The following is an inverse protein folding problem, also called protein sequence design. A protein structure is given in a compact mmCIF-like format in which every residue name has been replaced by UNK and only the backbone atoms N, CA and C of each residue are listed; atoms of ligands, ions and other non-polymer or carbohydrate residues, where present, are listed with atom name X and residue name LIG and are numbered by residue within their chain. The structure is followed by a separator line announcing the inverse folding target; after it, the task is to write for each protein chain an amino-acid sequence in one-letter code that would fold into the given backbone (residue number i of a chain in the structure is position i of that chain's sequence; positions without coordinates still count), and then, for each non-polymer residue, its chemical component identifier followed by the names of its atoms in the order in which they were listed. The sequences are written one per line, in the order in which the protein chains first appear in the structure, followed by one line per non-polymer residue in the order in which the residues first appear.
data_IF_513189070999
#
_entry.id   IF_513189070999
#
_cell.length_a   1.000
_cell.length_b   1.000
_cell.length_c   1.000
_cell.angle_alpha   90.00
_cell.angle_beta   90.00
_cell.angle_gamma   90.00
#
_symmetry.space_group_name_H-M   'P 1'
#
loop_
_entity.id
_entity.type
_entity.pdbx_description
1 polymer ?
#
# COMPACT_ATOMS: atom_id res chain seq x y z
N UNK A 1 1.68 15.14 0.08
CA UNK A 1 1.92 14.45 0.60
C UNK A 1 3.43 14.93 1.20
N UNK A 2 4.13 15.43 0.25
CA UNK A 2 5.41 16.04 1.27
C UNK A 2 5.16 17.70 2.01
N UNK A 3 3.88 18.08 2.01
CA UNK A 3 3.09 18.84 3.29
C UNK A 3 2.56 18.26 4.50
N UNK A 4 2.77 16.81 4.44
CA UNK A 4 2.64 16.67 5.64
C UNK A 4 0.94 16.18 5.74
N UNK A 5 0.51 16.28 4.62
CA UNK A 5 -1.21 16.22 4.34
C UNK A 5 -1.26 14.41 3.68
N UNK A 6 -2.38 13.59 4.16
CA UNK A 6 -2.92 12.74 4.42
C UNK A 6 -3.60 12.65 2.92
N UNK A 7 -3.63 11.44 1.67
CA UNK A 7 -4.22 11.58 0.55
C UNK A 7 -4.24 10.13 0.51
N UNK A 8 -6.01 10.20 -0.25
CA UNK A 8 -6.38 8.75 -0.72
C UNK A 8 -6.65 8.44 -2.14
N UNK A 9 -6.75 7.90 -2.70
CA UNK A 9 -7.00 7.79 -4.19
C UNK A 9 -7.65 6.30 -4.43
N UNK A 10 -8.76 6.22 -4.60
CA UNK A 10 -9.87 4.47 -5.49
C UNK A 10 -9.91 4.71 -6.41
N UNK A 11 -10.02 3.25 -6.83
CA UNK A 11 -10.61 3.13 -8.01
C UNK A 11 -11.91 2.87 -8.19
N UNK A 12 -13.56 3.25 -8.82
CA UNK A 12 -14.26 2.48 -8.65
C UNK A 12 -15.03 2.18 -10.08
N UNK A 13 -16.13 1.41 -10.56
CA UNK A 13 -16.17 0.87 -11.47
C UNK A 13 -16.59 -0.34 -12.04
N UNK A 14 -17.37 -0.95 -13.07
CA UNK A 14 -17.83 -1.84 -13.55
C UNK A 14 -16.55 -3.26 -13.04
N UNK A 15 -16.53 -4.63 -13.56
CA UNK A 15 -15.36 -5.15 -13.77
C UNK A 15 -15.05 -5.29 -15.33
N UNK A 16 -14.24 -4.96 -15.85
CA UNK A 16 -13.47 -4.65 -17.08
C UNK A 16 -13.50 -3.18 -17.37
N UNK A 17 -13.91 -2.46 -16.14
CA UNK A 17 -13.96 -0.71 -16.45
C UNK A 17 -11.98 -0.26 -16.64
N UNK A 18 -11.28 -0.89 -16.79
CA UNK A 18 -9.82 -0.77 -16.56
C UNK A 18 -9.42 0.00 -15.01
N UNK A 19 -9.85 -0.85 -14.29
CA UNK A 19 -9.66 0.11 -12.48
C UNK A 19 -8.50 -0.38 -12.20
N UNK A 20 -7.61 -1.80 -12.20
CA UNK A 20 -6.45 -2.90 -12.06
C UNK A 20 -5.52 -2.17 -13.38
N UNK A 21 -5.97 -1.77 -14.31
CA UNK A 21 -5.14 -1.09 -15.26
C UNK A 21 -4.81 0.49 -14.98
N UNK A 22 -5.76 1.48 -14.57
CA UNK A 22 -5.65 2.50 -14.00
C UNK A 22 -4.51 1.94 -12.69
N UNK A 23 -4.82 1.73 -11.71
CA UNK A 23 -3.96 1.42 -10.38
C UNK A 23 -2.54 0.78 -10.41
N UNK A 24 -2.63 -0.40 -10.93
CA UNK A 24 -1.04 -1.01 -10.95
C UNK A 24 -0.51 -1.16 -12.34
N UNK A 25 -1.65 -1.21 -13.46
CA UNK A 25 -0.87 -0.61 -14.71
C UNK A 25 -0.33 -2.71 -15.87
N UNK A 26 0.67 -2.26 -16.45
CA UNK A 26 0.93 -3.30 -16.85
C UNK A 26 2.52 -3.13 -16.65
N UNK A 27 3.81 -3.88 -17.11
CA UNK A 27 5.05 -3.58 -17.19
C UNK A 27 5.82 -2.31 -18.56
N UNK A 28 4.67 -2.53 -19.18
CA UNK A 28 4.92 -1.64 -20.21
C UNK A 28 4.43 -0.26 -20.11
N UNK A 29 3.29 -0.46 -19.57
CA UNK A 29 2.25 0.62 -19.02
C UNK A 29 2.10 1.10 -17.70
N UNK A 30 3.08 1.50 -16.59
CA UNK A 30 2.86 1.50 -15.39
C UNK A 30 1.47 2.20 -15.00
N UNK A 31 1.00 1.64 -14.15
CA UNK A 31 -0.30 2.53 -13.29
C UNK A 31 -0.02 3.75 -12.38
N UNK A 32 -1.33 4.22 -11.49
CA UNK A 32 -0.76 5.00 -10.83
C UNK A 32 0.81 4.88 -9.45
N UNK A 33 -0.29 4.05 -8.91
CA UNK A 33 1.32 3.35 -7.89
C UNK A 33 2.09 3.13 -8.36
N UNK A 34 2.59 2.14 -9.39
CA UNK A 34 4.21 2.09 -9.31
C UNK A 34 4.92 3.55 -10.23
N UNK A 35 3.92 4.83 -10.57
CA UNK A 35 4.53 5.72 -11.07
C UNK A 35 4.23 6.84 -9.53
N UNK A 36 3.56 6.18 -8.55
CA UNK A 36 3.81 7.71 -6.98
C UNK A 36 5.16 6.80 -6.45
N UNK A 37 5.13 5.74 -6.23
CA UNK A 37 6.41 5.20 -5.91
C UNK A 37 7.94 5.91 -6.24
N UNK A 38 7.68 5.84 -7.78
CA UNK A 38 9.12 6.16 -8.04
C UNK A 38 8.80 7.58 -7.73
N UNK A 39 8.31 8.61 -8.05
CA UNK A 39 8.13 10.20 -8.22
C UNK A 39 8.47 10.42 -6.27
N UNK A 40 8.01 9.60 -5.44
CA UNK A 40 8.51 9.82 -3.86
C UNK A 40 9.82 9.60 -3.47
N UNK A 41 10.41 8.09 -4.36
CA UNK A 41 11.67 8.31 -4.35
C UNK A 41 12.78 9.50 -4.97
N UNK A 42 12.49 9.68 -6.29
CA UNK A 42 12.62 10.88 -6.82
C UNK A 42 12.90 11.99 -5.99
N UNK A 43 11.74 12.43 -5.41
CA UNK A 43 11.68 13.73 -4.88
C UNK A 43 12.17 13.20 -3.52
N UNK A 44 12.24 12.67 -2.46
CA UNK A 44 13.04 12.22 -1.19
C UNK A 44 14.74 12.31 -1.70
N UNK A 45 15.13 11.77 -2.69
CA UNK A 45 16.85 12.24 -2.96
C UNK A 45 17.05 13.79 -3.95
N UNK A 46 15.93 14.64 -4.20
CA UNK A 46 16.20 15.93 -4.60
C UNK A 46 16.18 16.37 -3.93
N UNK A 47 15.16 16.09 -1.96
CA UNK A 47 15.60 17.48 -1.24
C UNK A 47 16.73 16.58 -0.43
N UNK A 48 17.24 15.43 -0.90
CA UNK A 48 18.56 15.17 0.20
C UNK A 48 19.63 15.54 0.12
N UNK A 49 19.60 16.03 -1.34
CA UNK A 49 20.89 16.42 -2.26
C UNK A 49 20.96 18.11 -1.66
N UNK A 50 19.66 18.42 -1.43
CA UNK A 50 19.52 19.84 -1.15
C UNK A 50 20.12 20.29 0.36
N UNK A 51 19.08 19.34 0.98
CA UNK A 51 19.68 19.54 2.55
C UNK A 51 19.79 17.76 3.53
N UNK A 52 21.19 17.71 3.50
CA UNK A 52 21.65 16.31 4.03
C UNK A 52 21.23 15.97 5.15
N UNK A 53 20.57 16.81 6.52
CA UNK A 53 19.82 16.59 7.70
C UNK A 53 18.87 15.83 7.14
N UNK A 54 18.28 16.26 6.47
CA UNK A 54 16.62 15.72 6.03
C UNK A 54 16.70 14.38 6.43
N UNK A 55 15.94 13.69 7.21
CA UNK A 55 15.73 12.23 6.89
C UNK A 55 14.18 11.93 6.52
N UNK A 56 14.03 11.00 5.86
CA UNK A 56 12.64 10.36 5.33
C UNK A 56 12.85 8.93 6.00
N UNK A 57 11.71 8.34 6.68
CA UNK A 57 11.07 6.91 6.88
C UNK A 57 9.85 6.32 5.61
N UNK A 58 10.04 5.98 4.95
CA UNK A 58 9.16 4.98 3.87
C UNK A 58 8.51 3.87 4.49
N UNK A 59 7.42 3.69 4.80
CA UNK A 59 6.94 2.25 5.09
C UNK A 59 5.26 1.97 4.23
N UNK A 60 5.34 0.56 3.82
CA UNK A 60 3.98 0.42 2.79
C UNK A 60 3.97 -0.75 3.33
N UNK A 61 2.23 -0.92 3.63
CA UNK A 61 1.48 -2.45 3.72
C UNK A 61 0.22 -2.02 2.45
N UNK A 62 0.48 -3.12 2.32
CA UNK A 62 -0.63 -4.19 1.01
C UNK A 62 -1.58 -5.07 2.13
N UNK A 63 -2.35 -4.73 1.62
CA UNK A 63 -3.83 -5.23 2.00
C UNK A 63 -4.79 -5.81 1.06
N UNK A 64 -5.63 -6.76 1.53
CA UNK A 64 -7.02 -7.29 0.59
C UNK A 64 -7.89 -7.82 1.38
N UNK A 65 -9.20 -7.09 1.09
CA UNK A 65 -10.51 -7.10 2.00
C UNK A 65 -11.44 -8.38 0.81
N UNK A 66 -11.46 -9.39 1.04
CA UNK A 66 -12.45 -10.24 0.15
C UNK A 66 -13.40 -11.02 1.55
N UNK A 67 -14.52 -11.04 1.48
CA UNK A 67 -15.65 -11.11 2.09
C UNK A 67 -15.61 -10.73 3.42
N UNK A 68 -15.16 -9.54 3.64
CA UNK A 68 -14.97 -9.19 5.10
C UNK A 68 -14.19 -9.62 6.11
N UNK A 69 -13.23 -10.46 5.05
CA UNK A 69 -12.03 -10.87 5.90
C UNK A 69 -11.01 -9.83 5.02
N UNK A 70 -9.78 -9.48 6.35
CA UNK A 70 -8.51 -8.62 5.69
C UNK A 70 -7.87 -10.08 5.69
N UNK A 71 -6.55 -9.54 4.53
CA UNK A 71 -5.44 -10.87 4.58
C UNK A 71 -4.34 -9.62 3.82
N UNK A 72 -3.19 -9.89 4.80
CA UNK A 72 -2.17 -8.83 4.83
C UNK A 72 -1.56 -9.98 3.09
N UNK A 73 -1.03 -8.82 2.47
CA UNK A 73 -0.71 -9.43 0.86
C UNK A 73 0.69 -9.31 0.98
N UNK A 74 1.84 -8.99 1.92
CA UNK A 74 2.89 -8.75 1.77
C UNK A 74 3.94 -9.95 2.93
N UNK A 75 2.62 -10.66 3.50
CA UNK A 75 3.00 -11.69 4.42
C UNK A 75 3.51 -13.02 3.89
N UNK A 76 5.27 -13.13 4.23
CA UNK A 76 5.89 -14.22 3.13
C UNK A 76 5.17 -15.40 3.34
N UNK A 77 4.61 -15.89 3.98
CA UNK A 77 3.63 -17.55 4.26
C UNK A 77 2.68 -17.58 3.58
N UNK A 78 2.74 -16.61 2.50
CA UNK A 78 1.01 -16.37 1.66
C UNK A 78 2.11 -17.21 0.73
N UNK A 79 3.24 -16.98 0.70
CA UNK A 79 3.87 -17.27 -0.32
C UNK A 79 4.49 -18.96 -0.56
N UNK A 80 4.90 -19.32 0.43
CA UNK A 80 5.58 -20.36 1.16
C UNK A 80 4.64 -21.52 0.99
N UNK A 81 4.66 -22.39 0.34
CA UNK A 81 3.78 -23.40 0.38
C UNK A 81 3.67 -24.46 1.60
N UNK A 82 3.93 -23.61 2.78
CA UNK A 82 3.95 -24.15 3.73
C UNK A 82 2.51 -23.89 4.56
N UNK A 83 2.07 -25.25 5.47
CA UNK A 83 0.67 -25.94 5.64
C UNK A 83 0.14 -24.46 6.47
N UNK A 84 0.19 -23.26 6.50
CA UNK A 84 -0.56 -22.32 6.91
C UNK A 84 -2.16 -22.48 6.55
N UNK A 85 -2.88 -22.50 7.43
CA UNK A 85 -4.32 -22.18 6.72
C UNK A 85 -4.71 -20.86 6.43
N UNK A 86 -5.55 -20.68 5.05
CA UNK A 86 -5.79 -19.16 4.86
C UNK A 86 -6.00 -18.44 6.11
N UNK A 87 -6.73 -18.91 7.03
CA UNK A 87 -7.47 -17.96 8.11
C UNK A 87 -5.83 -17.91 9.44
N UNK A 88 -4.27 -18.51 8.93
CA UNK A 88 -3.71 -18.05 10.12
C UNK A 88 -3.12 -16.50 9.41
N UNK A 89 -3.41 -15.76 8.74
CA UNK A 89 -3.05 -14.56 7.83
C UNK A 89 -4.26 -13.78 7.92
N UNK A 90 -4.90 -14.13 8.44
CA UNK A 90 -6.35 -13.06 8.93
C UNK A 90 -5.68 -11.91 9.81
N UNK A 91 -6.34 -10.80 9.72
CA UNK A 91 -5.87 -9.96 10.16
C UNK A 91 -7.20 -8.84 11.08
N UNK A 92 -7.07 -8.67 11.88
CA UNK A 92 -8.15 -7.96 12.65
C UNK A 92 -8.40 -6.46 12.88
N UNK A 93 -9.25 -5.80 12.40
CA UNK A 93 -9.63 -4.13 12.69
C UNK A 93 -9.66 -4.01 14.15
N UNK A 94 -9.30 -2.60 14.36
CA UNK A 94 -9.57 -2.39 15.49
C UNK A 94 -9.29 -0.42 15.52
N UNK A 95 -10.07 -0.30 17.05
CA UNK A 95 -9.93 1.05 16.72
C UNK A 95 -9.19 1.65 18.40
N UNK A 96 -8.56 2.87 17.88
CA UNK A 96 -7.81 3.56 18.87
C UNK A 96 -8.25 4.71 18.93
N UNK A 97 -8.65 5.46 20.12
CA UNK A 97 -9.50 7.00 20.20
C UNK A 97 -8.30 8.34 19.73
N UNK A 98 -7.42 7.88 19.52
CA UNK A 98 -6.36 9.05 18.62
C UNK A 98 -6.02 8.94 17.54
N UNK A 99 -6.05 7.13 17.02
CA UNK A 99 -5.25 7.00 16.00
C UNK A 99 -6.61 6.49 15.10
N UNK A 100 -7.55 6.69 15.52
CA UNK A 100 -8.91 5.99 14.54
C UNK A 100 -9.01 4.48 14.11
N UNK A 101 -9.39 3.91 13.13
CA UNK A 101 -9.24 2.59 12.51
C UNK A 101 -7.76 2.10 12.08
N UNK A 102 -7.52 1.11 12.63
CA UNK A 102 -5.83 0.55 12.02
C UNK A 102 -6.28 -1.14 11.85
N UNK A 103 -5.66 -1.47 10.65
CA UNK A 103 -5.35 -3.02 11.05
C UNK A 103 -3.90 -3.67 12.01
N UNK A 104 -4.50 -4.62 13.01
CA UNK A 104 -3.49 -5.06 13.82
C UNK A 104 -3.06 -6.39 13.15
N UNK A 105 -1.52 -5.97 12.90
CA UNK A 105 -0.45 -7.27 12.92
C UNK A 105 0.74 -6.63 12.04
#
# INVERSE_FOLDING_TARGET
AFEGWNGTIFAYGQTGAGKSFSMGGTKEMPGMVPKMCREIYTKIEDIQSKNPNVKFLVTCSFLEIYNEVLYDLLDPNLKSGTNKKKGDTQLDVKEHPQLGVYVAG
#
